data_IF_208472625050
#
_entry.id   IF_208472625050
#
_cell.length_a   1.000
_cell.length_b   1.000
_cell.length_c   1.000
_cell.angle_alpha   90.00
_cell.angle_beta   90.00
_cell.angle_gamma   90.00
#
_symmetry.space_group_name_H-M   'P 1'
#
loop_
_entity.id
_entity.type
_entity.pdbx_description
1 polymer ?
#
# COMPACT_ATOMS: atom_id res chain seq x y z
N UNK A 1 -25.23 28.53 14.38
CA UNK A 1 -24.40 29.53 13.19
C UNK A 1 -22.91 27.97 12.91
N UNK A 2 -23.05 27.67 12.79
CA UNK A 2 -21.69 26.09 12.32
C UNK A 2 -20.57 26.97 11.57
N UNK A 3 -19.09 26.46 12.17
CA UNK A 3 -18.19 27.06 11.05
C UNK A 3 -18.20 26.20 10.03
N UNK A 4 -17.90 26.41 8.71
CA UNK A 4 -17.68 25.81 7.88
C UNK A 4 -16.21 25.15 7.55
N UNK A 5 -15.69 23.74 8.19
CA UNK A 5 -14.79 23.36 8.11
C UNK A 5 -14.04 23.18 6.47
N UNK A 6 -13.08 24.35 6.00
CA UNK A 6 -12.50 24.14 5.00
C UNK A 6 -12.01 23.09 4.96
N UNK A 7 -12.21 22.44 3.64
CA UNK A 7 -11.48 21.37 2.90
C UNK A 7 -10.45 21.94 2.20
N UNK A 8 -9.06 21.44 2.93
CA UNK A 8 -7.87 21.69 2.96
C UNK A 8 -7.63 20.63 1.14
N UNK A 9 -7.74 20.76 0.27
CA UNK A 9 -7.68 19.99 -1.14
C UNK A 9 -5.69 20.29 -0.80
N UNK A 10 -5.33 19.29 -0.29
CA UNK A 10 -3.96 19.08 -0.34
C UNK A 10 -3.29 18.50 -1.85
N UNK A 11 -3.20 19.47 -2.46
CA UNK A 11 -2.70 18.60 -3.58
C UNK A 11 -1.38 18.19 -3.58
N UNK A 12 -1.13 16.64 -3.81
CA UNK A 12 -0.07 16.26 -3.77
C UNK A 12 1.24 17.27 -4.59
N UNK A 13 1.89 17.85 -3.72
CA UNK A 13 2.67 18.68 -4.47
C UNK A 13 3.60 18.03 -5.21
N UNK A 14 2.90 18.53 -6.75
CA UNK A 14 3.28 18.15 -7.78
C UNK A 14 4.81 18.16 -8.33
N UNK A 15 5.72 17.38 -7.42
CA UNK A 15 7.03 17.50 -7.87
C UNK A 15 7.11 18.03 -8.82
N UNK A 16 7.37 19.00 -9.63
CA UNK A 16 7.13 19.74 -11.06
C UNK A 16 8.61 18.66 -11.74
N UNK A 17 8.57 17.43 -12.27
CA UNK A 17 9.03 16.44 -13.00
C UNK A 17 8.30 15.43 -13.11
N UNK A 18 7.43 15.86 -14.11
CA UNK A 18 6.85 14.83 -15.16
C UNK A 18 8.10 14.82 -15.89
N UNK A 19 8.56 13.13 -15.94
CA UNK A 19 8.79 12.62 -17.03
C UNK A 19 6.89 11.52 -16.81
N UNK A 20 6.59 12.04 -17.88
CA UNK A 20 5.44 10.71 -18.13
C UNK A 20 6.66 9.39 -18.50
N UNK A 21 6.96 8.85 -17.72
CA UNK A 21 7.04 7.49 -18.21
C UNK A 21 5.78 6.52 -18.09
N UNK A 22 4.79 6.68 -18.88
CA UNK A 22 4.02 5.42 -19.98
C UNK A 22 5.43 4.45 -19.91
N UNK A 23 4.95 3.82 -18.94
CA UNK A 23 5.77 2.52 -18.79
C UNK A 23 4.63 1.18 -18.69
N UNK A 24 4.25 1.20 -19.65
CA UNK A 24 3.13 -0.47 -19.98
C UNK A 24 3.46 -1.16 -18.76
N UNK A 25 2.58 -1.65 -17.63
CA UNK A 25 2.99 -2.64 -16.65
C UNK A 25 2.77 -3.65 -17.51
N UNK A 26 3.78 -4.31 -18.21
CA UNK A 26 3.41 -6.22 -19.10
C UNK A 26 3.88 -6.90 -17.51
N UNK A 27 2.85 -6.90 -17.00
CA UNK A 27 3.53 -7.74 -15.47
C UNK A 27 3.95 -9.06 -16.25
N UNK A 28 5.82 -9.02 -16.50
CA UNK A 28 6.09 -10.68 -16.67
C UNK A 28 5.69 -11.44 -15.33
N UNK A 29 4.93 -12.01 -15.60
CA UNK A 29 4.78 -12.99 -14.30
C UNK A 29 5.86 -14.34 -14.72
N UNK A 30 6.85 -14.40 -13.89
CA UNK A 30 7.13 -16.06 -14.16
C UNK A 30 6.67 -16.74 -14.00
N UNK A 31 7.17 -18.12 -14.76
CA UNK A 31 5.98 -18.71 -14.57
C UNK A 31 6.42 -19.82 -13.52
N UNK A 32 7.06 -19.30 -12.93
CA UNK A 32 7.54 -19.79 -11.40
C UNK A 32 7.51 -19.24 -10.50
N UNK A 33 6.28 -18.12 -10.60
CA UNK A 33 5.58 -17.05 -9.80
C UNK A 33 4.74 -18.24 -8.53
N UNK A 34 5.78 -18.51 -7.58
CA UNK A 34 5.74 -19.23 -6.11
C UNK A 34 4.17 -18.73 -5.58
N UNK A 35 2.95 -19.60 -6.04
CA UNK A 35 1.71 -19.08 -5.21
C UNK A 35 2.16 -18.95 -4.15
N UNK A 36 1.53 -17.71 -3.52
CA UNK A 36 1.68 -17.71 -1.55
C UNK A 36 0.00 -17.75 -1.54
N UNK A 37 0.22 -18.78 -0.34
CA UNK A 37 -0.95 -18.46 0.51
C UNK A 37 -1.15 -17.69 1.19
N UNK A 38 -1.77 -16.54 1.54
CA UNK A 38 -1.78 -15.79 2.73
C UNK A 38 -3.18 -15.50 3.28
N UNK A 39 -3.65 -15.40 4.44
CA UNK A 39 -4.83 -15.18 5.10
C UNK A 39 -5.87 -15.61 4.16
N UNK A 40 -5.90 -17.10 3.82
CA UNK A 40 -6.54 -18.60 3.16
C UNK A 40 -6.70 -17.70 1.75
N UNK A 41 -6.49 -16.73 1.22
CA UNK A 41 -6.46 -16.18 -0.65
C UNK A 41 -4.91 -16.84 -0.84
N UNK A 42 -5.13 -16.79 -2.48
CA UNK A 42 -3.88 -17.12 -3.31
C UNK A 42 -3.24 -15.56 -4.28
N UNK A 43 -1.91 -15.81 -3.71
CA UNK A 43 -1.45 -14.52 -4.38
C UNK A 43 -0.46 -14.88 -5.34
N UNK A 44 0.06 -14.09 -6.48
CA UNK A 44 1.03 -14.01 -7.51
C UNK A 44 2.07 -12.81 -6.93
N UNK A 45 3.09 -13.05 -6.39
CA UNK A 45 4.32 -12.20 -6.13
C UNK A 45 5.05 -11.70 -7.43
N UNK A 46 4.95 -10.59 -7.38
CA UNK A 46 5.74 -9.68 -8.69
C UNK A 46 6.99 -9.88 -8.32
N UNK A 47 7.88 -10.22 -9.45
CA UNK A 47 9.53 -9.99 -9.38
C UNK A 47 9.42 -9.39 -11.16
N UNK A 48 10.85 -8.47 -11.41
CA UNK A 48 10.94 -7.34 -11.93
C UNK A 48 12.25 -8.03 -12.89
N UNK A 49 12.52 -9.37 -12.47
CA UNK A 49 13.74 -9.84 -13.32
C UNK A 49 14.92 -9.11 -13.18
N UNK A 50 15.16 -8.02 -12.25
CA UNK A 50 15.97 -6.69 -12.06
C UNK A 50 15.89 -5.88 -13.02
N UNK A 51 14.19 -5.67 -13.89
CA UNK A 51 13.99 -4.33 -14.40
C UNK A 51 13.57 -3.45 -13.62
N UNK A 52 13.74 -1.97 -13.60
CA UNK A 52 13.07 -0.82 -12.71
C UNK A 52 11.56 -0.74 -13.53
N UNK A 53 10.78 -1.25 -12.44
CA UNK A 53 9.62 -0.94 -12.97
C UNK A 53 8.33 -0.17 -11.36
N UNK A 54 7.63 0.36 -11.82
CA UNK A 54 6.34 1.17 -10.66
C UNK A 54 5.92 -0.20 -9.93
N UNK A 55 5.50 0.76 -8.02
CA UNK A 55 5.73 2.23 -8.24
C UNK A 55 7.13 2.82 -8.19
N UNK A 56 7.81 4.39 -8.25
CA UNK A 56 8.50 4.61 -8.74
C UNK A 56 9.67 3.61 -9.58
N UNK A 57 10.61 3.82 -9.45
CA UNK A 57 11.85 3.30 -10.35
C UNK A 57 12.09 2.14 -8.95
N UNK A 58 11.53 1.36 -9.13
CA UNK A 58 11.91 -0.59 -8.29
C UNK A 58 11.73 -1.44 -8.86
N UNK A 59 13.39 -2.05 -8.07
CA UNK A 59 13.18 -3.55 -8.56
C UNK A 59 12.78 -4.21 -7.53
N UNK A 60 11.86 -5.30 -8.33
CA UNK A 60 10.69 -6.31 -7.18
C UNK A 60 10.99 -7.73 -7.30
N UNK A 61 11.76 -8.72 -6.22
CA UNK A 61 11.58 -9.70 -6.05
C UNK A 61 10.73 -10.43 -5.35
N UNK A 62 10.04 -12.05 -5.88
CA UNK A 62 9.49 -12.18 -5.24
C UNK A 62 9.65 -13.34 -3.91
N UNK A 63 11.18 -13.13 -4.01
CA UNK A 63 11.83 -13.64 -2.79
C UNK A 63 12.18 -12.97 -1.66
N UNK A 64 11.45 -11.93 -1.82
CA UNK A 64 11.45 -10.56 -0.59
C UNK A 64 10.07 -11.06 -0.02
N UNK A 65 9.10 -12.17 -0.16
CA UNK A 65 7.98 -12.44 0.48
C UNK A 65 7.67 -13.51 0.95
N UNK A 66 7.41 -14.34 2.63
CA UNK A 66 7.15 -15.05 3.01
C UNK A 66 6.35 -15.04 3.77
N UNK A 67 5.58 -16.12 4.37
CA UNK A 67 4.64 -16.54 5.13
C UNK A 67 5.48 -17.02 6.67
N UNK A 68 5.01 -16.73 7.97
CA UNK A 68 6.12 -17.09 9.22
C UNK A 68 5.15 -18.36 9.34
N UNK A 69 5.13 -19.20 10.33
CA UNK A 69 4.88 -20.17 10.97
C UNK A 69 3.74 -20.10 11.99
N UNK A 70 3.11 -18.31 12.12
CA UNK A 70 1.93 -18.06 12.81
C UNK A 70 1.51 -17.59 11.79
N UNK A 71 1.61 -17.75 10.63
CA UNK A 71 0.72 -17.31 9.51
C UNK A 71 1.06 -15.83 9.21
N UNK A 72 1.67 -14.88 9.57
CA UNK A 72 2.12 -13.50 9.41
C UNK A 72 2.55 -13.76 8.17
N UNK A 73 2.21 -12.29 7.12
CA UNK A 73 2.72 -12.10 6.41
C UNK A 73 3.98 -11.59 6.32
N UNK A 74 5.35 -11.71 5.79
CA UNK A 74 6.36 -10.91 6.08
C UNK A 74 6.81 -10.21 4.51
N UNK A 75 6.94 -8.87 4.51
CA UNK A 75 7.73 -8.08 3.23
C UNK A 75 8.52 -7.37 3.25
N UNK A 76 9.80 -7.60 2.71
CA UNK A 76 11.04 -6.80 2.86
C UNK A 76 11.45 -5.95 1.25
N UNK A 77 11.87 -4.68 2.30
CA UNK A 77 13.00 -3.97 1.13
C UNK A 77 14.04 -4.62 1.32
N UNK A 78 14.53 -5.12 0.67
CA UNK A 78 16.28 -5.77 0.84
C UNK A 78 17.53 -5.34 -0.24
N UNK A 79 18.44 -5.57 0.58
CA UNK A 79 19.91 -5.63 -0.51
C UNK A 79 20.50 -6.75 -1.03
N UNK A 80 19.98 -6.92 -2.56
CA UNK A 80 20.34 -8.31 -3.09
C UNK A 80 21.48 -8.10 -3.91
N UNK A 81 22.69 -8.56 -3.44
CA UNK A 81 23.82 -8.57 -4.60
C UNK A 81 24.22 -6.88 -5.49
N UNK A 82 24.00 -5.75 -3.97
CA UNK A 82 24.30 -4.91 -4.22
C UNK A 82 23.06 -3.93 -4.39
N UNK A 83 22.31 -4.31 -4.98
CA UNK A 83 20.66 -3.53 -5.36
C UNK A 83 19.56 -3.67 -4.13
N UNK A 84 19.08 -2.48 -3.91
CA UNK A 84 17.73 -2.57 -3.06
C UNK A 84 16.52 -3.18 -4.14
N UNK A 85 16.16 -4.19 -3.29
CA UNK A 85 14.73 -4.92 -3.81
C UNK A 85 13.45 -4.52 -3.20
N UNK A 86 11.93 -4.76 -3.68
CA UNK A 86 10.77 -4.28 -2.63
C UNK A 86 9.58 -5.45 -3.08
N UNK A 87 8.92 -5.48 -2.67
CA UNK A 87 8.32 -6.98 -2.60
C UNK A 87 6.56 -6.23 -3.06
N UNK A 88 5.70 -6.99 -3.51
CA UNK A 88 4.54 -6.63 -4.09
C UNK A 88 3.53 -8.03 -4.32
N UNK A 89 2.52 -7.92 -3.79
CA UNK A 89 1.42 -9.24 -3.62
C UNK A 89 0.59 -8.87 -4.62
N UNK A 90 -0.34 -9.93 -5.70
CA UNK A 90 -1.19 -9.13 -6.37
C UNK A 90 -2.21 -10.30 -6.32
N UNK A 91 -3.27 -10.11 -5.68
CA UNK A 91 -4.18 -11.21 -5.31
C UNK A 91 -4.57 -11.73 -6.75
N UNK A 92 -4.95 -13.30 -7.16
CA UNK A 92 -5.44 -14.18 -8.28
C UNK A 92 -6.90 -13.54 -8.46
N UNK A 93 -7.48 -13.82 -7.22
CA UNK A 93 -9.19 -12.73 -7.66
C UNK A 93 -9.02 -11.84 -7.43
N UNK A 94 -10.18 -11.13 -8.24
CA UNK A 94 -10.84 -9.80 -8.12
C UNK A 94 -11.76 -10.12 -7.09
N UNK A 95 -11.81 -9.48 -6.62
CA UNK A 95 -12.61 -8.52 -5.53
C UNK A 95 -13.75 -7.74 -6.23
N UNK A 96 -14.58 -6.87 -5.83
CA UNK A 96 -15.45 -6.07 -5.97
C UNK A 96 -16.44 -5.42 -4.58
N UNK A 97 -17.36 -4.69 -4.56
CA UNK A 97 -17.79 -4.06 -3.76
C UNK A 97 -17.47 -5.07 -2.48
N UNK A 98 -17.23 -4.23 -0.95
CA UNK A 98 -17.23 -5.25 0.05
C UNK A 98 -16.33 -4.13 0.92
N UNK A 99 -15.64 -5.06 2.60
CA UNK A 99 -14.92 -4.56 3.27
C UNK A 99 -13.52 -5.44 2.88
N UNK A 100 -12.56 -4.01 3.16
CA UNK A 100 -11.60 -4.26 2.66
C UNK A 100 -10.32 -4.37 3.94
N UNK A 101 -10.08 -5.07 4.86
CA UNK A 101 -9.37 -5.33 6.16
C UNK A 101 -7.88 -5.70 6.20
N UNK A 102 -7.07 -4.88 6.42
CA UNK A 102 -5.88 -5.12 6.75
C UNK A 102 -5.12 -5.23 8.61
N UNK A 103 -4.60 -5.89 9.01
CA UNK A 103 -4.11 -5.99 10.21
C UNK A 103 -2.65 -5.78 10.25
N UNK A 104 -1.85 -4.54 10.78
CA UNK A 104 -0.51 -4.75 10.85
C UNK A 104 -0.34 -4.74 11.68
N UNK A 105 0.98 -5.74 12.00
CA UNK A 105 1.82 -5.99 13.46
C UNK A 105 2.97 -5.17 13.33
N UNK A 106 3.04 -4.55 12.49
CA UNK A 106 4.37 -3.35 12.74
C UNK A 106 3.84 -2.10 13.25
N UNK A 107 4.99 -1.82 14.07
CA UNK A 107 4.49 -0.41 14.43
C UNK A 107 4.55 0.42 13.83
N UNK A 108 3.55 1.57 13.45
CA UNK A 108 3.58 2.48 11.88
C UNK A 108 4.91 3.15 12.05
N UNK A 109 5.53 4.03 13.96
CA UNK A 109 6.59 4.41 13.86
C UNK A 109 7.80 3.60 13.31
N UNK A 110 7.95 3.02 13.28
CA UNK A 110 8.96 2.06 12.47
C UNK A 110 9.32 2.30 10.79
N UNK A 111 8.51 2.33 10.37
CA UNK A 111 8.67 2.61 8.88
C UNK A 111 9.43 3.83 8.64
N UNK A 112 10.84 3.52 7.87
CA UNK A 112 11.81 4.40 7.45
C UNK A 112 10.83 5.70 6.35
N UNK A 113 11.48 7.08 6.46
CA UNK A 113 11.08 8.09 5.79
C UNK A 113 11.01 7.30 3.95
N UNK A 114 11.90 6.76 3.15
CA UNK A 114 11.86 6.27 1.98
C UNK A 114 11.00 4.95 1.75
N UNK A 115 10.53 4.40 3.15
CA UNK A 115 9.20 2.80 2.45
C UNK A 115 8.21 3.49 2.50
N UNK A 116 7.23 2.61 1.60
CA UNK A 116 5.99 2.82 1.56
C UNK A 116 5.78 1.24 1.90
N UNK A 117 4.51 0.98 2.73
CA UNK A 117 3.84 0.12 2.88
C UNK A 117 2.06 0.43 1.87
N UNK A 118 1.61 0.07 0.68
CA UNK A 118 0.57 0.02 -0.05
C UNK A 118 -0.49 -1.44 0.67
N UNK A 119 -1.22 -0.86 1.28
CA UNK A 119 -3.00 -1.74 0.54
C UNK A 119 -3.80 -1.47 -0.11
N UNK A 120 -4.51 -1.88 -1.15
CA UNK A 120 -4.76 -1.05 -2.10
C UNK A 120 -5.57 -1.83 -2.81
N UNK A 121 -6.45 -1.30 -3.82
CA UNK A 121 -6.98 -2.16 -5.36
C UNK A 121 -6.38 -1.85 -6.31
N UNK A 122 -6.39 -2.35 -7.80
CA UNK A 122 -5.79 -1.50 -9.20
C UNK A 122 -6.22 -2.32 -10.51
N UNK A 123 -6.66 -1.46 -10.76
CA UNK A 123 -7.78 -2.17 -12.26
C UNK A 123 -6.19 -2.01 -13.25
N UNK A 124 -5.72 -3.28 -13.67
CA UNK A 124 -5.38 -3.27 -15.12
C UNK A 124 -5.44 -2.52 -16.44
N UNK A 125 -6.75 -1.99 -16.13
CA UNK A 125 -7.04 -1.87 -17.92
C UNK A 125 -7.75 -0.18 -17.62
N UNK A 126 -8.23 0.22 -16.59
CA UNK A 126 -8.02 1.30 -16.61
C UNK A 126 -7.60 2.64 -16.20
N UNK A 127 -7.05 3.89 -16.85
CA UNK A 127 -6.21 4.52 -16.87
C UNK A 127 -6.67 6.14 -16.80
N UNK A 128 -6.17 6.73 -16.19
CA UNK A 128 -4.35 6.63 -15.53
C UNK A 128 -4.60 6.42 -14.41
N UNK A 129 -5.99 6.63 -13.58
CA UNK A 129 -5.85 6.03 -11.92
C UNK A 129 -6.36 4.86 -11.70
N UNK A 130 -6.49 4.14 -12.48
CA UNK A 130 -5.98 2.23 -12.50
C UNK A 130 -7.69 1.90 -11.10
N UNK A 131 -8.54 3.09 -11.16
CA UNK A 131 -9.35 2.90 -9.75
C UNK A 131 -9.19 2.09 -8.56
N UNK A 132 -7.53 3.19 -8.55
CA UNK A 132 -7.02 2.70 -7.19
C UNK A 132 -7.38 3.71 -6.10
N UNK A 133 -8.09 2.78 -4.54
CA UNK A 133 -8.32 3.39 -3.54
C UNK A 133 -7.10 2.36 -2.18
N UNK A 134 -6.51 3.35 -2.04
CA UNK A 134 -5.29 3.08 -1.04
C UNK A 134 -5.25 3.20 0.59
N UNK A 135 -5.58 2.69 1.10
CA UNK A 135 -4.39 2.66 2.67
C UNK A 135 -2.70 2.76 2.28
N UNK A 136 -2.32 3.82 2.56
CA UNK A 136 -0.91 3.87 2.34
C UNK A 136 -0.08 4.62 4.02
N UNK A 137 0.85 3.49 4.71
CA UNK A 137 1.93 3.60 5.52
C UNK A 137 3.00 4.25 4.79
N UNK A 138 3.34 5.69 5.10
CA UNK A 138 4.26 6.08 4.43
C UNK A 138 4.96 7.73 5.30
N UNK A 139 6.16 7.55 5.04
CA UNK A 139 6.63 9.74 5.51
C UNK A 139 6.33 9.90 4.40
N UNK A 140 6.93 8.90 3.16
CA UNK A 140 7.13 9.83 1.86
C UNK A 140 8.45 10.57 1.82
N UNK A 141 9.73 10.99 2.61
CA UNK A 141 10.94 11.51 2.87
C UNK A 141 10.46 13.00 3.54
N UNK A 142 9.36 12.60 4.40
CA UNK A 142 9.29 13.95 5.50
C UNK A 142 9.09 13.16 6.87
N UNK A 143 9.29 13.95 7.96
CA UNK A 143 8.88 13.41 9.22
C UNK A 143 7.34 13.72 9.78
N UNK A 144 6.08 14.37 8.94
CA UNK A 144 4.94 14.77 9.63
C UNK A 144 4.40 13.64 9.35
N UNK A 145 3.10 13.58 8.02
CA UNK A 145 2.41 12.32 8.33
C UNK A 145 2.97 11.24 7.73
N UNK A 146 2.07 10.12 8.35
CA UNK A 146 2.52 9.01 8.04
C UNK A 146 1.58 7.88 7.12
N UNK A 147 0.45 8.34 7.69
CA UNK A 147 -1.00 7.32 7.08
C UNK A 147 -1.79 8.37 6.27
N UNK A 148 -2.08 7.76 5.33
CA UNK A 148 -2.73 7.92 3.94
C UNK A 148 -3.90 7.18 3.49
N UNK A 149 -4.97 8.00 3.71
CA UNK A 149 -6.32 7.42 3.04
C UNK A 149 -6.49 8.23 1.32
N UNK A 150 -6.76 7.11 0.58
CA UNK A 150 -6.65 7.66 -1.32
C UNK A 150 -7.41 6.80 -2.05
N UNK A 151 -8.10 8.12 -2.72
CA UNK A 151 -9.05 7.86 -3.84
C UNK A 151 -8.72 8.33 -4.98
N UNK A 152 -7.49 7.62 -6.01
CA UNK A 152 -6.49 8.58 -6.32
C UNK A 152 -7.68 9.28 -7.60
N UNK A 153 -7.00 10.49 -8.00
CA UNK A 153 -6.29 11.11 -7.32
C UNK A 153 -5.89 11.62 -5.97
N UNK A 154 -7.42 11.85 -5.58
CA UNK A 154 -7.56 12.63 -4.14
C UNK A 154 -7.02 11.83 -3.10
N UNK A 155 -6.11 12.52 -2.24
CA UNK A 155 -5.40 11.78 -0.56
C UNK A 155 -5.94 12.69 0.71
N UNK A 156 -5.97 11.95 1.74
CA UNK A 156 -5.75 12.60 3.32
C UNK A 156 -4.92 11.90 4.12
N UNK A 157 -3.78 13.04 4.70
CA UNK A 157 -2.99 12.37 4.88
C UNK A 157 -3.45 12.57 6.90
N UNK A 158 -2.60 11.56 7.46
CA UNK A 158 -2.72 11.60 9.04
C UNK A 158 -1.55 11.65 9.40
N UNK A 159 -0.97 11.84 10.85
CA UNK A 159 0.03 12.02 11.77
C UNK A 159 -0.46 10.78 12.99
N UNK A 160 0.20 9.65 13.15
CA UNK A 160 -0.02 8.78 14.00
C UNK A 160 0.86 8.51 14.42
N UNK A 161 1.17 7.28 15.94
CA UNK A 161 2.35 6.94 16.45
C UNK A 161 1.69 6.95 17.89
N UNK A 162 3.06 6.62 18.19
CA UNK A 162 3.53 6.12 19.81
C UNK A 162 2.75 4.96 19.74
N UNK A 163 2.87 3.94 21.23
CA UNK A 163 2.48 2.86 21.41
C UNK A 163 1.49 2.05 21.61
N UNK A 164 0.51 3.29 21.80
CA UNK A 164 -1.02 2.61 20.80
C UNK A 164 -0.98 2.39 19.15
N UNK A 165 -0.04 2.47 18.55
CA UNK A 165 0.14 1.92 17.04
C UNK A 165 1.15 0.75 16.90
N UNK A 166 1.35 0.48 17.94
CA UNK A 166 2.28 -0.82 18.03
C UNK A 166 1.47 -2.00 17.68
N UNK A 167 0.50 -2.01 17.11
CA UNK A 167 -0.09 -2.52 15.90
C UNK A 167 -1.60 -2.04 15.79
N UNK A 168 -1.95 -2.24 14.28
CA UNK A 168 -3.22 -1.21 13.80
C UNK A 168 -3.77 -2.44 13.23
N UNK A 169 -5.40 -1.56 12.91
CA UNK A 169 -6.13 -2.63 11.48
C UNK A 169 -6.58 -0.92 10.47
N UNK A 170 -6.48 -1.24 9.58
CA UNK A 170 -6.59 -0.33 8.44
C UNK A 170 -7.56 -1.07 7.40
N UNK A 171 -8.68 -0.14 7.04
CA UNK A 171 -10.15 -0.55 6.51
C UNK A 171 -10.50 0.32 5.55
N UNK A 172 -11.18 -0.20 4.50
CA UNK A 172 -12.03 0.55 3.56
C UNK A 172 -13.04 -0.47 3.24
N UNK A 173 -14.21 0.39 3.34
CA UNK A 173 -15.57 -0.41 2.46
C UNK A 173 -16.00 0.44 1.64
N UNK A 174 -16.05 -0.51 0.75
CA UNK A 174 -16.19 0.24 -1.28
C UNK A 174 -17.77 -0.34 -1.12
N UNK A 175 -18.89 0.37 -1.88
CA UNK A 175 -19.98 0.55 -2.10
C UNK A 175 -20.30 1.38 -3.22
N UNK A 176 -21.29 1.28 -3.65
CA UNK A 176 -21.67 2.28 -5.05
C UNK A 176 -21.82 3.57 -4.62
N UNK A 177 -20.86 4.20 -5.37
CA UNK A 177 -20.54 5.70 -5.50
C UNK A 177 -19.65 5.74 -3.74
N UNK A 178 -19.44 5.27 -2.87
CA UNK A 178 -18.55 5.94 -1.84
C UNK A 178 -17.85 4.84 -1.26
N UNK A 179 -16.95 5.46 -0.73
CA UNK A 179 -16.01 4.62 0.14
C UNK A 179 -15.34 5.22 1.02
N UNK A 180 -15.49 4.56 2.76
CA UNK A 180 -15.25 4.89 3.81
C UNK A 180 -13.91 4.16 4.25
N UNK A 181 -12.95 4.87 4.52
CA UNK A 181 -11.61 4.92 5.37
C UNK A 181 -11.64 4.68 6.96
N UNK A 182 -11.08 3.62 7.41
CA UNK A 182 -10.99 3.61 8.49
C UNK A 182 -9.62 3.11 9.04
N UNK A 183 -8.81 3.61 9.77
CA UNK A 183 -7.36 3.38 10.95
C UNK A 183 -7.71 3.16 12.22
N UNK A 184 -7.28 2.03 12.45
CA UNK A 184 -7.90 1.99 14.34
C UNK A 184 -6.55 1.82 15.18
N UNK A 185 -5.79 2.15 15.98
CA UNK A 185 -4.52 1.71 16.63
C UNK A 185 -5.33 0.21 17.70
N UNK A 186 -4.99 -0.99 17.57
CA UNK A 186 -5.35 -2.22 18.16
C UNK A 186 -4.59 -2.13 19.98
N UNK A 187 -3.42 -1.00 19.80
CA UNK A 187 -2.78 -0.76 21.25
C UNK A 187 -3.95 -0.11 22.02
N UNK A 188 -3.47 0.17 23.37
CA UNK A 188 -4.04 0.80 24.49
C UNK A 188 -4.06 2.60 23.83
N UNK A 189 -5.19 3.69 24.35
CA UNK A 189 -5.18 4.72 23.86
C UNK A 189 -4.87 5.83 22.67
N UNK A 190 -5.34 5.30 21.56
CA UNK A 190 -4.84 5.53 20.62
C UNK A 190 -5.99 6.15 19.76
N UNK A 191 -6.79 7.08 18.96
CA UNK A 191 -7.96 7.48 18.81
C UNK A 191 -8.00 7.20 17.20
N UNK A 192 -9.13 6.39 16.29
CA UNK A 192 -9.63 6.21 15.14
C UNK A 192 -9.23 7.76 14.25
N UNK A 193 -8.98 7.70 12.84
CA UNK A 193 -8.86 8.04 11.66
C UNK A 193 -10.10 7.70 10.65
N UNK A 194 -10.48 8.37 9.95
CA UNK A 194 -11.08 8.25 9.68
C UNK A 194 -11.89 9.67 7.92
N UNK A 195 -11.82 8.33 6.74
CA UNK A 195 -12.00 9.60 5.56
C UNK A 195 -13.24 8.84 4.83
N UNK A 196 -13.61 9.81 4.37
CA UNK A 196 -15.15 9.14 3.24
C UNK A 196 -14.97 9.87 2.43
N UNK A 197 -15.49 9.06 1.03
CA UNK A 197 -15.52 9.97 -0.64
C UNK A 197 -16.72 9.75 -1.03
N UNK A 198 -17.24 10.41 -1.74
CA UNK A 198 -18.54 10.32 -2.37
C UNK A 198 -18.11 10.57 -3.63
N UNK A 199 -17.24 11.18 -4.18
CA UNK A 199 -16.93 11.76 -5.83
C UNK A 199 -15.78 10.92 -6.30
N UNK A 200 -15.87 10.29 -7.41
CA UNK A 200 -14.81 9.72 -8.10
C UNK A 200 -14.73 8.67 -7.86
N UNK A 201 -15.84 7.73 -7.18
CA UNK A 201 -15.63 6.57 -6.58
C UNK A 201 -15.98 5.41 -7.67
N UNK A 202 -14.92 4.65 -7.82
CA UNK A 202 -15.13 3.97 -8.75
C UNK A 202 -16.44 2.54 -9.00
N UNK A 203 -16.24 2.03 -10.03
CA UNK A 203 -17.31 0.68 -9.99
C UNK A 203 -16.48 -0.46 -10.74
N UNK A 204 -16.57 -1.55 -9.15
CA UNK A 204 -15.78 -2.23 -9.62
C UNK A 204 -15.66 -3.17 -10.86
N UNK A 205 -14.37 -3.37 -11.82
CA UNK A 205 -14.36 -4.35 -12.68
C UNK A 205 -14.13 -5.60 -12.31
N UNK A 206 -14.32 -6.92 -12.76
CA UNK A 206 -13.57 -8.19 -12.97
C UNK A 206 -11.49 -7.99 -13.32
N UNK A 207 -11.17 -6.74 -13.67
CA UNK A 207 -9.40 -6.47 -13.79
C UNK A 207 -9.28 -5.53 -12.84
N UNK A 208 -9.81 -5.44 -11.57
CA UNK A 208 -9.97 -4.42 -10.16
C UNK A 208 -9.17 -5.70 -9.20
N UNK A 209 -8.18 -6.06 -9.04
CA UNK A 209 -7.49 -6.88 -8.08
C UNK A 209 -6.65 -6.06 -6.79
N UNK A 210 -6.91 -6.88 -5.51
CA UNK A 210 -6.25 -6.71 -4.43
C UNK A 210 -4.73 -6.69 -4.31
N UNK A 211 -4.30 -5.42 -3.52
CA UNK A 211 -2.35 -5.36 -3.97
C UNK A 211 -2.46 -5.17 -2.69
N UNK A 212 -0.59 -5.64 -2.25
CA UNK A 212 -0.06 -5.17 -1.24
C UNK A 212 1.17 -4.94 -1.60
N UNK A 213 1.94 -3.33 -1.56
CA UNK A 213 3.46 -3.64 -1.76
C UNK A 213 3.87 -2.99 -0.80
N UNK A 214 5.12 -3.22 -0.89
CA UNK A 214 6.15 -2.87 0.24
C UNK A 214 7.76 -1.92 -0.85
N UNK A 215 7.53 -0.67 -0.36
CA UNK A 215 8.73 0.22 -1.81
C UNK A 215 9.56 0.85 -1.31
N UNK A 216 10.59 1.45 -1.89
CA UNK A 216 11.10 2.73 -1.55
C UNK A 216 10.60 3.79 -2.61
N UNK A 217 10.41 4.98 -2.04
CA UNK A 217 10.17 6.37 -3.07
C UNK A 217 11.44 6.81 -3.70
N UNK A 218 10.75 6.87 -4.54
CA UNK A 218 11.76 7.26 -5.74
C UNK A 218 13.11 5.87 -6.01
N UNK A 219 12.64 5.16 -5.68
CA UNK A 219 14.05 3.80 -5.47
C UNK A 219 15.41 4.69 -5.04
N UNK A 220 14.90 5.40 -3.88
CA UNK A 220 15.90 5.95 -2.87
C UNK A 220 16.43 4.44 -2.22
N UNK A 221 17.63 4.60 -2.12
CA UNK A 221 18.14 4.01 -1.11
C UNK A 221 17.88 4.54 0.34
N UNK A 222 17.16 3.68 1.62
CA UNK A 222 17.19 3.88 2.64
C UNK A 222 18.18 3.55 3.24
N UNK A 223 18.28 5.38 3.82
CA UNK A 223 19.71 6.07 4.64
C UNK A 223 19.95 5.20 5.76
N UNK A 224 21.15 5.34 6.01
CA UNK A 224 21.31 4.22 7.31
C UNK A 224 20.82 2.87 7.44
N UNK A 225 19.94 2.08 6.64
CA UNK A 225 19.74 0.86 6.47
C UNK A 225 21.31 0.34 5.83
N UNK A 226 21.32 -0.73 6.56
CA UNK A 226 22.51 -1.84 5.65
C UNK A 226 21.82 -2.49 5.08
N UNK A 227 21.17 -3.74 5.37
CA UNK A 227 21.04 -5.31 4.90
C UNK A 227 19.22 -5.22 4.29
N UNK A 228 17.79 -4.72 5.36
CA UNK A 228 17.11 -4.81 5.18
C UNK A 228 15.91 -3.72 5.85
N UNK A 229 14.94 -3.86 5.63
CA UNK A 229 13.33 -3.16 5.94
C UNK A 229 12.56 -4.48 5.97
N UNK A 230 11.46 -4.43 6.63
CA UNK A 230 10.81 -5.66 7.19
C UNK A 230 9.34 -4.81 7.57
N UNK A 231 8.11 -5.48 6.77
CA UNK A 231 6.52 -5.17 7.35
C UNK A 231 6.17 -6.43 7.41
N UNK A 232 5.52 -6.73 9.01
CA UNK A 232 5.01 -7.79 9.27
C UNK A 232 3.09 -7.53 8.75
N UNK A 233 2.70 -8.58 7.98
CA UNK A 233 0.90 -8.27 8.25
C UNK A 233 0.34 -9.19 9.09
N UNK A 234 -0.36 -9.60 10.11
CA UNK A 234 -0.49 -10.48 10.64
C UNK A 234 -2.20 -11.18 9.64
N UNK A 235 -3.39 -10.32 8.95
CA UNK A 235 -4.17 -10.78 8.17
C UNK A 235 -4.38 -10.01 7.34
N UNK A 236 -5.24 -10.01 6.33
CA UNK A 236 -6.38 -9.34 5.44
C UNK A 236 -7.32 -10.05 5.20
N UNK A 237 -8.90 -9.39 5.00
CA UNK A 237 -9.93 -10.09 4.94
C UNK A 237 -10.88 -9.08 3.85
N UNK A 238 -11.27 -10.16 3.59
CA UNK A 238 -12.63 -9.68 2.33
C UNK A 238 -14.08 -9.72 2.40
N UNK A 239 -15.02 -9.14 2.68
CA UNK A 239 -16.20 -9.45 2.65
C UNK A 239 -17.66 -8.55 2.77
#
# INVERSE_FOLDING_TARGET
MAPSEGMLVIEKAVSTGFSSALLLCALTISPDARALTFSGFEWDLKDSGGALVGPGPNVFSASNVFVDPQGRLHMLIRRINGIWTSSELIMRESIGYGTYRMVLATPIDNFHQQSVLGFFTWDNTDVPANNEMDVEIARFGNTGQNLFHSLQPSSRGYSVGGGAWARSEHTFVWSPGRVDFSSVPLGFGGSRVTTVFTTGVPTPANTTFPRINFWLRDGRRPSGIQTQLEVIIERVDFF
#
